data_IF_155106947450
#
_entry.id   IF_155106947450
#
_cell.length_a   1.000
_cell.length_b   1.000
_cell.length_c   1.000
_cell.angle_alpha   90.00
_cell.angle_beta   90.00
_cell.angle_gamma   90.00
#
_symmetry.space_group_name_H-M   'P 1'
#
loop_
_entity.id
_entity.type
_entity.pdbx_description
1 polymer ?
#
# COMPACT_ATOMS: atom_id res chain seq x y z
N UNK A 1 -16.47 9.98 -11.86
CA UNK A 1 -14.78 10.05 -11.40
C UNK A 1 -14.23 11.08 -12.07
N UNK A 2 -13.94 12.40 -11.67
CA UNK A 2 -12.55 12.73 -12.29
C UNK A 2 -11.55 12.10 -12.80
N UNK A 3 -10.16 12.30 -13.73
CA UNK A 3 -9.38 12.18 -13.84
C UNK A 3 -8.31 11.78 -12.90
N UNK A 4 -8.03 10.72 -12.49
CA UNK A 4 -6.69 10.48 -11.32
C UNK A 4 -5.62 10.36 -11.46
N UNK A 5 -4.83 10.87 -10.79
CA UNK A 5 -3.66 10.95 -10.71
C UNK A 5 -2.21 10.01 -9.80
N UNK A 6 -1.60 9.35 -10.66
CA UNK A 6 -1.25 8.47 -9.43
C UNK A 6 0.55 9.28 -9.14
N UNK A 7 0.62 9.33 -8.35
CA UNK A 7 2.70 9.19 -8.12
C UNK A 7 3.58 8.63 -7.05
N UNK A 8 4.58 8.49 -6.91
CA UNK A 8 5.44 7.92 -6.78
C UNK A 8 6.25 8.55 -5.89
N UNK A 9 6.32 7.61 -4.73
CA UNK A 9 7.67 8.65 -3.70
C UNK A 9 7.44 9.71 -3.31
N UNK A 10 6.44 10.42 -3.27
CA UNK A 10 6.00 12.05 -3.11
C UNK A 10 4.71 11.94 -2.39
N UNK A 11 4.41 11.26 -1.73
CA UNK A 11 3.68 11.19 -0.19
C UNK A 11 4.24 11.56 0.93
N UNK A 12 4.17 12.88 1.26
CA UNK A 12 4.10 13.95 2.65
C UNK A 12 3.94 12.55 3.74
N UNK A 13 4.55 12.68 4.80
CA UNK A 13 4.13 12.62 6.00
C UNK A 13 2.52 13.55 6.07
N UNK A 14 2.26 14.51 6.15
CA UNK A 14 1.64 15.84 6.53
C UNK A 14 0.13 14.77 5.49
N UNK A 15 0.27 14.45 4.62
CA UNK A 15 -0.78 13.85 3.47
C UNK A 15 -1.00 12.42 3.87
N UNK A 16 -0.22 11.92 5.25
CA UNK A 16 -0.21 10.28 5.51
C UNK A 16 -1.08 10.12 6.17
N UNK A 17 -0.71 11.54 7.49
CA UNK A 17 -1.56 11.40 8.20
C UNK A 17 -2.77 12.09 8.10
N UNK A 18 -3.41 12.86 7.27
CA UNK A 18 -4.57 13.24 6.94
C UNK A 18 -5.11 12.20 6.32
N UNK A 19 -4.35 11.30 5.50
CA UNK A 19 -5.04 10.03 5.00
C UNK A 19 -5.70 8.83 6.02
N UNK A 20 -4.65 8.80 6.91
CA UNK A 20 -4.70 7.84 8.14
C UNK A 20 -5.75 7.97 8.94
N UNK A 21 -6.29 9.31 9.23
CA UNK A 21 -7.40 9.88 10.21
C UNK A 21 -8.63 9.98 8.96
N UNK A 22 -8.88 9.64 8.33
CA UNK A 22 -10.20 9.35 7.51
C UNK A 22 -10.46 7.92 8.04
N UNK A 23 -9.87 7.11 7.97
CA UNK A 23 -10.20 5.67 8.51
C UNK A 23 -9.53 5.17 9.57
N UNK A 24 -8.72 5.44 10.51
CA UNK A 24 -8.15 5.33 11.52
C UNK A 24 -8.83 5.65 12.80
N UNK A 25 -8.66 7.11 12.59
CA UNK A 25 -9.02 8.28 13.79
C UNK A 25 -7.55 9.21 13.92
N UNK A 26 -6.93 9.32 15.26
CA UNK A 26 -5.89 10.10 15.76
C UNK A 26 -4.26 9.28 15.16
N UNK A 27 -4.02 10.21 14.16
CA UNK A 27 -2.60 9.58 13.52
C UNK A 27 -1.34 9.73 14.20
N UNK A 28 0.00 8.97 13.20
CA UNK A 28 0.63 8.97 14.51
C UNK A 28 1.55 10.32 14.40
N UNK A 29 2.51 11.47 15.61
CA UNK A 29 3.30 12.32 15.75
C UNK A 29 3.86 12.58 13.87
N UNK A 30 3.90 13.99 13.76
CA UNK A 30 4.35 14.46 12.16
C UNK A 30 6.11 14.15 12.25
N UNK A 31 6.54 14.14 13.15
CA UNK A 31 8.33 13.83 13.26
C UNK A 31 8.33 12.58 12.96
N UNK A 32 7.24 11.67 13.72
CA UNK A 32 7.60 10.11 13.76
C UNK A 32 7.19 9.36 12.36
N UNK A 33 6.31 10.53 11.53
CA UNK A 33 5.62 10.56 10.19
C UNK A 33 6.65 10.62 9.22
N UNK A 34 7.45 11.90 9.60
CA UNK A 34 8.72 12.19 8.68
C UNK A 34 9.80 10.92 8.54
N UNK A 35 10.26 10.37 9.63
CA UNK A 35 11.32 9.12 9.75
C UNK A 35 10.81 7.92 8.92
N UNK A 36 9.27 8.24 8.97
CA UNK A 36 9.15 6.53 8.81
C UNK A 36 8.74 6.81 6.70
N UNK A 37 8.49 7.82 6.40
CA UNK A 37 8.37 8.15 4.80
C UNK A 37 9.86 8.29 4.44
N UNK A 38 10.48 9.00 4.78
CA UNK A 38 11.96 8.67 4.43
C UNK A 38 12.94 7.13 4.72
N UNK A 39 12.16 6.48 5.65
CA UNK A 39 12.96 4.95 5.13
C UNK A 39 11.70 3.95 4.80
N UNK A 40 10.80 4.44 4.21
CA UNK A 40 10.28 3.46 3.52
C UNK A 40 10.28 3.44 1.93
N UNK A 41 10.73 2.00 1.88
CA UNK A 41 11.09 1.30 0.30
C UNK A 41 10.44 2.35 -1.01
N UNK A 42 8.77 2.20 -0.40
CA UNK A 42 8.20 2.31 -2.18
C UNK A 42 6.78 3.00 -1.54
N UNK A 43 6.29 4.36 -2.06
CA UNK A 43 5.03 4.76 -1.15
C UNK A 43 4.56 4.95 -3.02
N UNK A 44 2.84 4.82 -2.86
CA UNK A 44 2.38 5.11 -4.31
C UNK A 44 1.05 6.28 -3.06
N UNK A 45 0.70 7.09 -3.94
CA UNK A 45 -0.20 7.94 -3.56
C UNK A 45 -1.50 8.15 -5.16
N UNK A 46 -2.92 8.62 -4.83
CA UNK A 46 -3.41 9.04 -5.62
C UNK A 46 -4.50 10.33 -5.28
N UNK A 47 -4.39 10.76 -6.40
CA UNK A 47 -4.91 12.18 -6.34
C UNK A 47 -5.81 11.96 -7.42
N UNK A 48 -7.28 12.83 -6.65
CA UNK A 48 -8.03 13.57 -8.01
C UNK A 48 -7.98 14.66 -7.54
N UNK A 49 -7.36 15.09 -8.70
CA UNK A 49 -7.10 16.66 -9.26
C UNK A 49 -5.67 16.96 -8.21
N UNK A 50 -6.24 17.93 -7.22
CA UNK A 50 -4.87 18.38 -6.26
C UNK A 50 -5.20 17.91 -4.84
N UNK A 51 -6.57 16.67 -5.09
CA UNK A 51 -7.09 16.25 -3.29
C UNK A 51 -6.39 14.77 -3.78
N UNK A 52 -5.88 14.62 -1.98
CA UNK A 52 -4.99 12.97 -1.66
C UNK A 52 -6.50 12.37 -1.57
N UNK A 53 -6.63 11.39 -2.40
CA UNK A 53 -7.55 10.40 -2.25
C UNK A 53 -7.40 9.16 -1.44
N UNK A 54 -6.01 8.61 -1.96
CA UNK A 54 -5.57 7.27 -1.36
C UNK A 54 -3.90 7.09 -1.45
N UNK A 55 -3.93 5.96 -1.03
CA UNK A 55 -2.41 5.90 -0.59
C UNK A 55 -2.13 4.43 0.34
N UNK A 56 -0.50 3.85 -0.29
CA UNK A 56 0.12 2.81 0.48
C UNK A 56 1.39 2.57 0.03
N UNK A 57 1.60 2.17 1.10
CA UNK A 57 3.63 1.96 0.98
C UNK A 57 4.07 0.68 1.31
N UNK A 58 4.91 0.58 1.05
CA UNK A 58 5.70 -0.76 1.12
C UNK A 58 7.08 -0.85 1.71
N UNK A 59 7.97 -1.78 2.56
CA UNK A 59 8.56 -1.84 3.08
C UNK A 59 9.46 -3.06 2.60
N UNK A 60 10.55 -3.42 2.93
CA UNK A 60 11.19 -4.54 2.18
C UNK A 60 12.59 -4.37 2.09
N UNK A 61 13.38 -5.86 1.75
CA UNK A 61 14.78 -5.27 1.20
C UNK A 61 15.33 -5.58 0.09
N UNK A 62 14.21 -5.48 -0.73
CA UNK A 62 14.48 -5.98 -2.27
C UNK A 62 14.72 -7.16 -2.69
N UNK A 63 15.08 -8.15 -1.65
CA UNK A 63 15.52 -9.76 -2.01
C UNK A 63 14.60 -10.57 -1.97
N UNK A 64 14.78 -10.51 -1.05
CA UNK A 64 13.66 -11.88 -0.21
C UNK A 64 12.00 -11.21 0.66
N UNK A 65 11.68 -10.68 0.74
CA UNK A 65 10.88 -9.56 1.19
C UNK A 65 9.92 -8.82 1.23
N UNK A 66 8.94 -8.45 1.02
CA UNK A 66 7.87 -7.03 0.87
C UNK A 66 6.86 -7.34 2.03
N UNK A 67 6.87 -6.07 2.39
CA UNK A 67 5.71 -6.00 3.54
C UNK A 67 4.54 -4.83 3.15
N UNK A 68 3.74 -4.60 2.80
CA UNK A 68 2.57 -3.89 2.60
C UNK A 68 2.30 -3.40 3.87
N UNK A 69 2.07 -1.95 3.80
CA UNK A 69 1.42 -1.03 5.02
C UNK A 69 0.37 -0.24 4.35
N UNK A 70 -0.51 0.26 5.27
CA UNK A 70 -1.21 1.19 5.56
C UNK A 70 -1.69 1.57 3.81
N UNK A 71 -2.46 0.56 3.47
CA UNK A 71 -3.23 0.77 2.59
C UNK A 71 -4.42 1.60 2.80
N UNK A 72 -4.62 2.66 2.66
CA UNK A 72 -5.92 3.88 2.65
C UNK A 72 -6.59 4.02 1.33
N UNK A 73 -7.78 4.13 1.20
CA UNK A 73 -8.53 4.78 0.53
C UNK A 73 -9.92 6.06 1.38
N UNK A 74 -9.71 6.91 0.68
CA UNK A 74 -11.05 7.56 1.31
C UNK A 74 -12.40 6.73 1.17
N UNK A 75 -13.16 7.12 2.33
CA UNK A 75 -14.37 6.40 2.44
C UNK A 75 -15.48 6.94 1.16
N UNK A 76 -15.28 8.33 0.72
CA UNK A 76 -15.78 8.77 -0.22
C UNK A 76 -15.57 7.90 -1.72
N UNK A 77 -13.97 7.41 -1.67
CA UNK A 77 -13.47 7.00 -2.62
C UNK A 77 -13.47 5.58 -2.98
N UNK A 78 -14.45 4.74 -1.79
CA UNK A 78 -14.56 3.41 -1.91
C UNK A 78 -14.98 2.75 -2.63
N UNK A 79 -14.68 1.45 -3.12
CA UNK A 79 -15.54 0.81 -4.23
C UNK A 79 -15.64 1.17 -5.36
N UNK A 80 -14.38 2.05 -5.77
CA UNK A 80 -14.50 2.53 -7.18
C UNK A 80 -12.94 1.65 -8.01
N UNK A 81 -12.69 0.95 -7.13
CA UNK A 81 -11.30 0.48 -8.10
C UNK A 81 -10.22 0.67 -7.57
N UNK A 82 -10.17 2.32 -6.36
CA UNK A 82 -8.68 2.25 -6.34
C UNK A 82 -7.72 1.27 -5.37
N UNK A 83 -8.37 0.77 -4.68
CA UNK A 83 -7.59 0.22 -3.85
C UNK A 83 -6.71 -1.18 -4.62
N UNK A 84 -7.56 -1.79 -5.57
CA UNK A 84 -6.74 -2.21 -6.60
C UNK A 84 -5.59 -1.95 -7.39
N UNK A 85 -5.51 -0.52 -7.92
CA UNK A 85 -4.94 0.04 -8.60
C UNK A 85 -3.75 0.16 -7.87
N UNK A 86 -3.68 0.41 -6.53
CA UNK A 86 -2.57 0.78 -5.62
C UNK A 86 -2.09 -0.78 -5.10
N UNK A 87 -3.00 -1.94 -5.06
CA UNK A 87 -2.01 -3.33 -5.18
C UNK A 87 -1.16 -3.56 -6.51
N UNK A 88 -1.63 -3.10 -7.74
CA UNK A 88 -1.18 -3.36 -8.71
C UNK A 88 -0.07 -2.54 -9.31
N UNK A 89 0.17 -1.30 -8.34
CA UNK A 89 1.35 -0.33 -8.44
C UNK A 89 2.80 -1.18 -7.18
N UNK A 90 2.03 -1.69 -6.26
CA UNK A 90 3.04 -2.25 -5.51
C UNK A 90 3.42 -3.55 -6.16
N UNK A 91 2.55 -4.26 -6.51
CA UNK A 91 2.81 -5.36 -7.60
C UNK A 91 4.07 -5.27 -8.55
N UNK A 92 3.61 -3.91 -9.75
CA UNK A 92 4.74 -3.52 -10.43
C UNK A 92 6.24 -3.00 -9.75
N UNK A 93 6.07 -2.56 -9.14
CA UNK A 93 7.34 -2.13 -7.98
C UNK A 93 8.07 -3.36 -8.14
N UNK A 94 7.59 -4.10 -7.70
CA UNK A 94 8.04 -5.30 -7.34
C UNK A 94 9.02 -6.14 -8.65
N UNK A 95 7.86 -6.09 -9.05
CA UNK A 95 8.32 -6.64 -10.80
C UNK A 95 9.30 -6.07 -11.69
N UNK A 96 9.53 -4.94 -11.47
CA UNK A 96 10.59 -4.15 -11.82
C UNK A 96 12.02 -4.07 -11.10
N UNK A 97 11.63 -4.10 -9.79
CA UNK A 97 12.98 -4.04 -9.07
C UNK A 97 13.84 -5.28 -8.69
N UNK A 98 12.69 -6.02 -8.65
CA UNK A 98 13.35 -7.70 -7.95
C UNK A 98 13.88 -8.36 -9.04
N UNK A 99 14.64 -9.16 -8.69
CA UNK A 99 15.43 -10.55 -9.50
C UNK A 99 14.40 -11.29 -10.11
N UNK A 100 14.37 -11.22 -11.55
CA UNK A 100 13.49 -11.94 -12.21
C UNK A 100 13.53 -13.19 -11.76
N UNK A 101 12.60 -13.97 -12.06
CA UNK A 101 12.65 -15.60 -11.39
C UNK A 101 13.16 -16.44 -10.63
N UNK A 102 12.59 -15.30 -9.21
CA UNK A 102 13.21 -15.27 -7.86
C UNK A 102 12.19 -15.35 -7.23
N UNK A 103 12.15 -16.52 -6.28
CA UNK A 103 10.56 -16.11 -5.46
C UNK A 103 10.79 -15.71 -3.81
N UNK A 104 9.90 -14.49 -3.82
CA UNK A 104 9.65 -13.71 -2.92
C UNK A 104 8.73 -13.84 -1.91
N UNK A 105 8.40 -13.53 -0.73
CA UNK A 105 7.84 -13.16 0.21
C UNK A 105 6.88 -11.76 -0.15
N UNK A 106 5.86 -11.75 0.17
CA UNK A 106 5.11 -10.73 0.59
C UNK A 106 3.26 -10.51 1.57
N UNK A 107 3.75 -9.70 2.07
CA UNK A 107 2.83 -9.89 3.72
C UNK A 107 2.65 -8.48 4.07
N UNK A 108 1.52 -8.94 4.14
CA UNK A 108 0.32 -7.57 4.95
C UNK A 108 -0.65 -8.18 6.19
N UNK A 109 -0.90 -7.02 7.32
CA UNK A 109 -2.15 -7.66 8.24
C UNK A 109 -3.09 -6.79 7.60
N UNK A 110 -4.61 -7.33 7.96
CA UNK A 110 -5.70 -7.15 7.05
C UNK A 110 -6.88 -7.27 8.22
N UNK A 111 -7.71 -6.33 7.99
CA UNK A 111 -8.99 -6.20 9.14
C UNK A 111 -9.60 -7.60 8.60
N UNK A 112 -10.42 -8.04 9.32
CA UNK A 112 -11.41 -9.77 8.75
C UNK A 112 -11.77 -9.06 7.78
N UNK A 113 -12.73 -7.70 7.01
CA UNK A 113 -13.42 -7.54 6.30
C UNK A 113 -12.74 -7.11 5.05
N UNK A 114 -11.44 -6.84 4.99
CA UNK A 114 -10.62 -6.88 4.17
C UNK A 114 -10.08 -7.84 3.11
N UNK A 115 -10.15 -8.93 4.56
CA UNK A 115 -9.37 -10.38 3.70
C UNK A 115 -9.68 -10.71 2.47
N UNK A 116 -10.99 -10.86 1.85
CA UNK A 116 -11.76 -11.14 0.21
C UNK A 116 -11.13 -10.38 -0.56
N UNK A 117 -11.20 -9.12 -0.28
CA UNK A 117 -9.94 -8.13 -1.25
C UNK A 117 -8.57 -8.63 -1.54
N UNK A 118 -8.07 -8.86 -0.56
CA UNK A 118 -6.36 -9.37 -1.02
C UNK A 118 -6.54 -11.02 -1.33
N UNK A 119 -7.28 -12.10 -0.94
CA UNK A 119 -7.22 -13.22 -1.49
C UNK A 119 -7.57 -13.15 -3.15
N UNK A 120 -8.08 -11.77 -3.51
CA UNK A 120 -8.19 -11.79 -5.15
C UNK A 120 -6.81 -11.79 -5.66
N UNK A 121 -5.71 -11.25 -5.19
CA UNK A 121 -4.73 -11.34 -5.12
C UNK A 121 -4.06 -12.48 -5.41
N UNK A 122 -4.04 -13.04 -4.56
CA UNK A 122 -3.40 -14.60 -4.62
C UNK A 122 -2.97 -14.35 -2.77
N UNK A 123 -3.42 -13.50 -2.08
CA UNK A 123 -2.87 -13.48 -0.76
C UNK A 123 -3.54 -14.60 0.18
N UNK A 124 -3.04 -15.04 1.14
CA UNK A 124 -3.73 -16.47 1.88
C UNK A 124 -3.16 -15.33 3.36
N UNK A 125 -4.58 -16.19 3.86
CA UNK A 125 -4.91 -15.67 5.17
C UNK A 125 -4.58 -16.55 6.16
N UNK A 126 -3.72 -15.97 7.46
CA UNK A 126 -3.76 -17.24 8.51
C UNK A 126 -4.44 -16.33 9.97
N UNK A 127 -4.46 -17.52 10.51
CA UNK A 127 -5.21 -17.16 12.25
C UNK A 127 -4.78 -15.69 12.83
N UNK A 128 -3.57 -14.82 12.68
CA UNK A 128 -2.95 -13.88 12.65
C UNK A 128 -3.44 -12.79 11.86
N UNK A 129 -4.08 -12.85 11.27
CA UNK A 129 -4.86 -11.97 9.70
C UNK A 129 -4.18 -11.38 9.24
N UNK A 130 -2.80 -11.83 9.19
CA UNK A 130 -1.41 -11.63 8.05
C UNK A 130 -2.17 -12.68 6.83
N UNK A 131 -1.95 -12.15 5.79
CA UNK A 131 -1.88 -12.45 4.38
C UNK A 131 -0.37 -12.59 3.79
N UNK A 132 0.19 -13.28 3.57
CA UNK A 132 1.32 -13.87 2.81
C UNK A 132 1.02 -14.42 1.45
N UNK A 133 1.99 -14.34 0.49
CA UNK A 133 1.93 -14.98 -0.65
C UNK A 133 3.42 -15.05 -1.21
N UNK A 134 3.86 -16.41 -1.86
CA UNK A 134 5.24 -16.68 -2.54
C UNK A 134 4.83 -15.95 -3.80
N UNK A 135 5.85 -15.11 -4.11
CA UNK A 135 6.27 -14.47 -5.69
C UNK A 135 6.89 -14.26 -6.20
N UNK A 136 6.77 -14.85 -7.53
CA UNK A 136 7.58 -15.05 -8.56
C UNK A 136 7.93 -13.89 -8.93
N UNK A 137 9.46 -13.12 -9.03
CA UNK A 137 9.96 -11.92 -9.73
C UNK A 137 9.43 -12.00 -10.92
N UNK A 138 8.92 -11.32 -11.95
CA UNK A 138 8.78 -11.47 -13.50
C UNK A 138 9.98 -10.40 -14.21
#
# INVERSE_FOLDING_TARGET
MSELTVKYNELSAEEFILLWETVWGQGPSLEQTKLAMKNTLFRVSVYDKDKIVAMARMIGDMGLDYYIKDVVVRPEYQNKGIGKMLINELMKFINDNGISGTDIFVELCAMPDKIPFYEKFGFSANEAQRLKIMYSVK
#
